data_IF_159351345321
#
_entry.id   IF_159351345321
#
_cell.length_a   1.000
_cell.length_b   1.000
_cell.length_c   1.000
_cell.angle_alpha   90.00
_cell.angle_beta   90.00
_cell.angle_gamma   90.00
#
_symmetry.space_group_name_H-M   'P 1'
#
loop_
_entity.id
_entity.type
_entity.pdbx_description
1 polymer ?
#
# COMPACT_ATOMS: atom_id res chain seq x y z
N UNK A 1 8.55 -25.97 13.89
CA UNK A 1 7.00 -25.73 14.14
C UNK A 1 6.11 -26.54 14.06
N UNK A 2 5.13 -27.08 14.91
CA UNK A 2 3.95 -27.28 15.00
C UNK A 2 3.15 -26.99 13.84
N UNK A 3 2.79 -27.20 12.55
CA UNK A 3 1.20 -26.50 11.98
C UNK A 3 -0.14 -27.36 12.29
N UNK A 4 -0.55 -26.58 13.12
CA UNK A 4 -1.83 -26.78 13.57
C UNK A 4 -3.32 -26.78 12.73
N UNK A 5 -3.82 -27.83 12.31
CA UNK A 5 -4.99 -27.62 11.29
C UNK A 5 -5.64 -26.21 11.73
N UNK A 6 -5.91 -25.57 10.55
CA UNK A 6 -6.67 -24.03 10.74
C UNK A 6 -5.61 -23.15 10.35
N UNK A 7 -4.35 -23.57 11.09
CA UNK A 7 -3.07 -22.51 11.21
C UNK A 7 -2.42 -22.77 9.58
N UNK A 8 -1.85 -21.56 8.95
CA UNK A 8 -0.96 -21.42 7.94
C UNK A 8 0.28 -20.98 7.76
N UNK A 9 0.97 -21.37 7.31
CA UNK A 9 2.46 -20.64 7.41
C UNK A 9 2.18 -19.03 6.78
N UNK A 10 3.52 -18.26 6.87
CA UNK A 10 3.89 -16.86 6.47
C UNK A 10 4.01 -17.18 4.69
N UNK A 11 3.62 -16.33 4.16
CA UNK A 11 3.87 -16.00 2.92
C UNK A 11 4.44 -14.51 2.59
N UNK A 12 5.69 -15.40 1.99
CA UNK A 12 6.62 -13.67 1.56
C UNK A 12 6.39 -13.66 -0.15
N UNK A 13 5.87 -12.30 0.13
CA UNK A 13 5.73 -12.18 -1.41
C UNK A 13 7.32 -11.52 -1.77
N UNK A 14 7.53 -11.61 -2.61
CA UNK A 14 8.64 -11.10 -3.50
C UNK A 14 9.15 -9.62 -3.99
N UNK A 15 10.12 -8.70 -4.04
CA UNK A 15 10.29 -7.59 -4.76
C UNK A 15 10.62 -6.47 -3.68
N UNK A 16 10.87 -7.18 -2.14
CA UNK A 16 11.12 -6.58 -0.84
C UNK A 16 10.09 -6.53 -0.41
N UNK A 17 8.77 -6.83 -0.32
CA UNK A 17 7.24 -6.77 0.20
C UNK A 17 7.13 -8.28 1.11
N UNK A 18 6.93 -7.96 2.01
CA UNK A 18 6.55 -8.90 2.65
C UNK A 18 5.73 -8.73 4.16
N UNK A 19 4.67 -10.02 4.06
CA UNK A 19 3.35 -10.20 4.74
C UNK A 19 2.97 -11.35 4.84
N UNK A 20 2.72 -11.04 6.18
CA UNK A 20 1.88 -13.12 6.60
C UNK A 20 0.54 -12.90 6.44
N UNK A 21 0.26 -13.69 6.25
CA UNK A 21 -1.51 -14.42 5.73
C UNK A 21 -1.41 -15.52 6.35
N UNK A 22 -1.82 -15.45 7.67
CA UNK A 22 -2.31 -16.49 8.29
C UNK A 22 -4.27 -16.96 8.11
N UNK A 23 -4.34 -18.13 8.82
CA UNK A 23 -5.79 -18.77 8.53
C UNK A 23 -6.57 -17.85 9.53
N UNK A 24 -7.65 -17.18 8.70
CA UNK A 24 -8.44 -16.16 9.44
C UNK A 24 -8.18 -14.69 8.65
N UNK A 25 -6.85 -14.19 7.82
CA UNK A 25 -6.77 -13.22 7.28
C UNK A 25 -7.72 -12.97 5.71
N UNK A 26 -7.67 -11.93 5.49
CA UNK A 26 -8.13 -11.53 4.10
C UNK A 26 -7.28 -10.87 3.39
N UNK A 27 -7.44 -11.66 2.08
CA UNK A 27 -6.04 -11.25 1.49
C UNK A 27 -7.28 -10.47 -0.03
N UNK A 28 -6.71 -9.26 -0.19
CA UNK A 28 -7.72 -8.57 -0.75
C UNK A 28 -7.04 -7.62 -2.02
N UNK A 29 -6.74 -8.11 -3.31
CA UNK A 29 -6.10 -7.24 -4.34
C UNK A 29 -7.33 -5.98 -4.66
N UNK A 30 -7.05 -4.53 -4.45
CA UNK A 30 -7.76 -3.21 -4.53
C UNK A 30 -7.91 -3.19 -5.98
N UNK A 31 -6.93 -3.65 -7.24
CA UNK A 31 -6.49 -3.02 -8.44
C UNK A 31 -5.98 -1.64 -8.80
N UNK A 32 -5.55 -1.24 -9.57
CA UNK A 32 -4.62 0.09 -9.81
C UNK A 32 -6.09 1.08 -9.12
N UNK A 33 -4.92 2.17 -8.62
CA UNK A 33 -5.29 3.53 -8.31
C UNK A 33 -4.83 4.53 -9.08
N UNK A 34 -5.53 5.38 -9.52
CA UNK A 34 -5.04 6.78 -10.34
C UNK A 34 -4.88 7.46 -9.38
N UNK A 35 -3.47 7.95 -9.54
CA UNK A 35 -2.64 9.25 -8.20
C UNK A 35 -2.58 10.31 -8.77
N UNK A 36 -3.25 11.21 -8.56
CA UNK A 36 -3.23 12.69 -9.36
C UNK A 36 -2.15 13.99 -7.74
N UNK A 37 -2.10 15.28 -8.20
CA UNK A 37 -1.91 16.29 -7.58
C UNK A 37 -2.62 16.25 -6.41
N UNK A 38 -3.64 15.97 -6.34
CA UNK A 38 -4.49 16.15 -5.03
C UNK A 38 -4.37 15.23 -4.06
N UNK A 39 -4.02 14.59 -2.77
CA UNK A 39 -4.07 13.61 -2.09
C UNK A 39 -5.17 12.71 -2.20
N UNK A 40 -5.16 11.40 -2.58
CA UNK A 40 -5.56 10.39 -3.41
C UNK A 40 -6.14 9.37 -2.05
N UNK A 41 -7.75 9.06 -1.72
CA UNK A 41 -7.45 7.93 -0.73
C UNK A 41 -7.00 6.72 -1.34
N UNK A 42 -6.17 6.07 -1.14
CA UNK A 42 -6.06 4.62 -1.38
C UNK A 42 -6.26 3.88 -0.63
N UNK A 43 -6.36 3.53 0.95
CA UNK A 43 -7.00 2.79 1.78
C UNK A 43 -7.85 3.17 3.18
N UNK A 44 -8.97 3.31 3.35
CA UNK A 44 -9.06 3.60 4.60
C UNK A 44 -9.36 3.26 5.81
N UNK A 45 -9.40 4.01 6.77
CA UNK A 45 -9.04 3.36 8.01
C UNK A 45 -9.73 2.23 8.43
N UNK A 46 -9.33 1.33 9.57
CA UNK A 46 -9.69 0.26 9.43
C UNK A 46 -9.74 0.39 11.71
N UNK A 47 -10.80 -0.55 12.07
CA UNK A 47 -10.91 -0.67 13.21
C UNK A 47 -9.36 -1.54 13.82
N UNK A 48 -9.26 -2.47 13.05
CA UNK A 48 -7.97 -3.39 13.73
C UNK A 48 -6.76 -2.41 12.61
N UNK A 49 -5.13 -3.33 13.23
CA UNK A 49 -4.11 -3.26 11.92
C UNK A 49 -4.56 -4.17 10.76
N UNK A 50 -3.91 -3.12 9.53
CA UNK A 50 -4.46 -3.96 8.24
C UNK A 50 -2.78 -4.25 7.45
N UNK A 51 -2.58 -4.73 7.01
CA UNK A 51 -1.31 -4.88 6.13
C UNK A 51 -1.71 -4.05 4.59
N UNK A 52 -0.56 -2.85 4.56
CA UNK A 52 -1.04 -2.40 3.20
C UNK A 52 -0.35 -2.56 2.06
N UNK A 53 -0.14 -3.41 1.60
CA UNK A 53 1.17 -3.48 -0.01
C UNK A 53 0.76 -2.41 -0.89
N UNK A 54 1.27 -1.32 -1.57
CA UNK A 54 1.12 -0.49 -2.24
C UNK A 54 2.79 -1.05 -3.42
N UNK A 55 2.41 -1.32 -4.59
CA UNK A 55 3.80 -1.00 -5.41
C UNK A 55 3.18 -0.48 -6.78
N UNK A 56 4.20 0.93 -6.93
CA UNK A 56 4.39 1.60 -7.95
C UNK A 56 4.41 1.06 -9.43
N UNK A 57 3.54 1.48 -10.20
CA UNK A 57 3.90 0.83 -11.73
C UNK A 57 4.70 0.97 -12.04
N UNK A 58 5.59 0.29 -12.59
CA UNK A 58 6.82 0.21 -13.75
C UNK A 58 6.75 1.16 -15.09
N UNK A 59 5.53 1.72 -15.25
CA UNK A 59 5.38 2.36 -16.05
C UNK A 59 5.61 4.10 -16.10
N UNK A 60 5.19 4.01 -14.50
CA UNK A 60 4.90 5.32 -13.83
C UNK A 60 6.12 6.27 -14.72
N UNK A 61 6.05 7.53 -14.73
CA UNK A 61 6.85 8.65 -14.96
C UNK A 61 7.45 9.04 -14.13
N UNK A 62 6.70 9.32 -12.77
CA UNK A 62 6.86 10.36 -11.59
C UNK A 62 6.76 9.61 -10.35
N UNK A 63 7.22 9.88 -9.44
CA UNK A 63 7.28 9.08 -7.99
C UNK A 63 5.47 9.13 -7.53
N UNK A 64 5.17 8.47 -6.93
CA UNK A 64 4.41 8.40 -5.99
C UNK A 64 4.61 8.57 -4.52
N UNK A 65 3.83 9.32 -3.95
CA UNK A 65 4.25 9.77 -2.39
C UNK A 65 3.33 9.31 -1.47
N UNK A 66 3.42 8.37 -0.57
CA UNK A 66 2.59 7.92 0.41
C UNK A 66 2.46 8.49 1.56
N UNK A 67 1.17 8.94 2.54
CA UNK A 67 0.83 9.67 3.64
C UNK A 67 -0.22 9.79 4.23
N UNK A 68 -0.36 10.71 4.86
CA UNK A 68 -1.67 10.99 5.44
C UNK A 68 -2.58 11.95 4.07
N UNK A 69 -4.01 12.45 4.20
CA UNK A 69 -4.56 13.22 4.08
C UNK A 69 -3.85 14.98 3.56
N UNK A 70 -3.18 15.05 4.51
CA UNK A 70 -2.41 16.50 4.35
C UNK A 70 -1.28 16.71 3.71
N UNK A 71 -0.97 15.45 2.40
CA UNK A 71 0.20 15.23 1.62
C UNK A 71 -0.18 16.22 0.55
N UNK A 72 0.96 17.02 0.40
CA UNK A 72 0.87 18.46 -0.81
C UNK A 72 1.58 18.00 -1.98
N UNK A 73 0.82 18.94 -3.17
CA UNK A 73 1.30 18.65 -4.31
C UNK A 73 3.01 18.21 -4.47
N UNK A 74 3.71 17.22 -5.05
CA UNK A 74 4.97 17.19 -5.42
C UNK A 74 5.56 18.22 -6.21
N UNK A 75 5.36 19.10 -7.24
CA UNK A 75 5.67 20.72 -7.19
C UNK A 75 5.82 21.58 -6.79
N UNK A 76 4.89 21.08 -5.11
CA UNK A 76 5.33 22.59 -4.60
C UNK A 76 5.86 22.36 -3.18
N UNK A 77 5.82 21.07 -2.77
CA UNK A 77 6.82 20.26 -1.60
C UNK A 77 6.47 18.69 -1.76
N UNK A 78 7.57 17.91 -1.51
CA UNK A 78 7.80 16.91 -1.10
C UNK A 78 7.34 16.32 0.05
N UNK A 79 6.07 15.50 0.14
CA UNK A 79 5.79 15.32 1.70
C UNK A 79 5.46 13.49 1.07
N UNK A 80 5.32 13.06 2.56
CA UNK A 80 5.36 11.56 2.13
C UNK A 80 6.62 10.61 2.32
N UNK A 81 5.88 9.39 1.76
CA UNK A 81 7.63 8.26 1.49
C UNK A 81 7.63 8.67 0.21
N UNK A 82 8.23 8.20 -0.85
CA UNK A 82 8.53 8.18 -2.13
C UNK A 82 8.46 6.97 -2.81
N UNK A 83 7.27 6.39 -3.56
CA UNK A 83 8.16 5.30 -4.71
C UNK A 83 8.16 5.89 -5.96
N UNK A 84 9.53 5.32 -6.66
CA UNK A 84 9.68 5.47 -7.54
C UNK A 84 8.72 4.33 -8.76
N UNK A 85 8.96 4.60 -10.15
CA UNK A 85 8.47 3.25 -10.89
C UNK A 85 9.01 1.61 -10.64
N UNK A 86 7.78 0.93 -10.54
CA UNK A 86 8.45 -0.33 -9.88
C UNK A 86 8.92 -0.34 -8.23
N UNK A 87 8.82 0.31 -7.42
CA UNK A 87 8.96 0.01 -6.26
C UNK A 87 7.88 0.01 -5.46
N UNK A 88 7.90 -0.60 -4.55
CA UNK A 88 6.83 -1.05 -3.70
C UNK A 88 6.72 -1.03 -2.05
N UNK A 89 5.79 -0.54 -1.27
CA UNK A 89 6.08 -0.15 -0.08
C UNK A 89 5.07 -1.09 0.73
N UNK A 90 5.42 -1.47 2.19
CA UNK A 90 4.54 -2.35 2.86
C UNK A 90 4.16 -1.49 4.08
N UNK A 91 2.80 -1.37 4.99
CA UNK A 91 2.30 -0.47 5.71
C UNK A 91 1.57 -1.39 6.58
N UNK A 92 2.03 -1.43 7.80
CA UNK A 92 0.78 -2.04 8.96
C UNK A 92 0.54 -0.93 9.88
N UNK A 93 -0.90 -0.55 9.56
CA UNK A 93 -1.79 0.58 9.78
C UNK A 93 -3.34 0.27 10.08
N UNK A 94 -3.67 1.01 11.03
CA UNK A 94 -4.86 1.28 11.60
C UNK A 94 -5.73 2.79 10.55
N UNK A 95 -5.15 3.22 10.33
CA UNK A 95 -5.13 4.87 9.91
C UNK A 95 -5.37 4.88 8.31
N UNK A 96 -5.83 5.72 7.69
CA UNK A 96 -6.86 5.92 6.42
C UNK A 96 -5.11 6.05 5.55
N UNK A 97 -4.64 5.87 4.14
CA UNK A 97 -3.32 5.92 3.93
C UNK A 97 -3.95 6.89 2.29
N UNK A 98 -3.10 7.90 1.83
CA UNK A 98 -3.25 8.50 0.97
C UNK A 98 -1.93 8.78 0.07
N UNK A 99 -2.14 9.04 -1.06
CA UNK A 99 -0.89 8.97 -1.94
C UNK A 99 -1.51 10.16 -2.62
N UNK A 100 0.04 10.90 -3.25
CA UNK A 100 -0.23 11.78 -4.18
C UNK A 100 1.07 11.60 -4.67
N UNK A 101 0.94 12.33 -6.32
CA UNK A 101 2.17 12.38 -7.12
C UNK A 101 1.60 13.93 -8.35
N UNK A 102 2.87 14.36 -9.02
CA UNK A 102 2.69 15.26 -9.19
C UNK A 102 1.90 15.49 -10.65
N UNK A 103 1.55 14.37 -11.48
CA UNK A 103 0.50 13.97 -12.26
C UNK A 103 0.24 12.46 -12.13
N UNK A 104 -0.91 12.32 -13.10
CA UNK A 104 -1.54 11.30 -12.76
C UNK A 104 -0.44 9.82 -12.97
N UNK A 105 -0.29 9.37 -12.14
CA UNK A 105 0.30 7.97 -11.82
C UNK A 105 -0.19 6.55 -11.80
N UNK A 106 0.11 5.69 -11.40
CA UNK A 106 -0.96 4.09 -11.68
C UNK A 106 0.07 3.54 -10.15
N UNK A 107 -0.85 3.05 -9.02
CA UNK A 107 -0.73 2.29 -7.72
C UNK A 107 -1.40 1.41 -7.83
N UNK A 108 -0.71 0.35 -7.55
CA UNK A 108 -1.25 -0.85 -7.59
C UNK A 108 -1.45 -1.44 -5.71
N UNK A 109 -2.39 -1.83 -5.08
CA UNK A 109 -3.29 -1.93 -3.96
C UNK A 109 -3.37 -3.97 -3.24
N UNK A 110 -3.15 -3.97 -2.18
CA UNK A 110 -3.14 -5.02 -1.98
C UNK A 110 -3.37 -4.89 -0.42
N UNK A 111 -4.40 -5.43 0.52
CA UNK A 111 -4.60 -5.43 1.48
C UNK A 111 -4.87 -6.76 2.71
N UNK A 112 -4.31 -7.05 3.50
CA UNK A 112 -4.46 -7.93 4.35
C UNK A 112 -4.88 -7.36 5.32
N UNK A 113 -6.17 -8.20 6.05
CA UNK A 113 -6.98 -7.44 7.24
C UNK A 113 -7.06 -8.58 7.67
N UNK A 114 -6.23 -8.42 8.82
CA UNK A 114 -6.48 -9.20 10.10
C UNK A 114 -8.24 -9.49 10.70
N UNK A 115 -8.34 -10.97 11.05
CA UNK A 115 -9.55 -11.17 11.77
C UNK A 115 -9.35 -11.48 13.25
#
# INVERSE_FOLDING_TARGET
MRITPGAVGTVTLVGGINAEVQSGDVFTSSGPVTVGNTATLVQAAATGNITVIMKASKNNSKDVYIGDSGLTDPSVAEDGIPLAAGEALTLDTSAAVYAIAESNQTLYVTVVSRT
#
